data_IF_936297781307
#
_entry.id   IF_936297781307
#
_cell.length_a   1.000
_cell.length_b   1.000
_cell.length_c   1.000
_cell.angle_alpha   90.00
_cell.angle_beta   90.00
_cell.angle_gamma   90.00
#
_symmetry.space_group_name_H-M   'P 1'
#
loop_
_entity.id
_entity.type
_entity.pdbx_description
1 polymer ?
#
# COMPACT_ATOMS: atom_id res chain seq x y z
N UNK A 1 17.70 -35.86 3.63
CA UNK A 1 17.63 -35.38 5.04
C UNK A 1 17.95 -33.72 4.49
N UNK A 2 19.68 -33.79 3.67
CA UNK A 2 19.97 -32.36 3.54
C UNK A 2 18.80 -31.29 2.86
N UNK A 3 18.01 -32.30 1.86
CA UNK A 3 16.72 -31.26 0.92
C UNK A 3 15.88 -31.14 1.72
N UNK A 4 15.20 -31.41 2.67
CA UNK A 4 14.45 -31.05 3.78
C UNK A 4 14.60 -30.30 4.52
N UNK A 5 16.09 -30.05 5.58
CA UNK A 5 16.68 -28.82 5.95
C UNK A 5 16.53 -27.71 4.60
N UNK A 6 16.96 -28.26 3.41
CA UNK A 6 17.03 -26.73 2.72
C UNK A 6 15.45 -26.18 2.48
N UNK A 7 14.74 -27.19 2.25
CA UNK A 7 13.20 -26.69 2.27
C UNK A 7 12.47 -25.79 3.26
N UNK A 8 12.86 -26.58 4.75
CA UNK A 8 12.46 -25.72 6.04
C UNK A 8 13.29 -24.62 5.82
N UNK A 9 14.60 -24.36 5.73
CA UNK A 9 15.32 -22.89 5.65
C UNK A 9 14.76 -22.33 4.44
N UNK A 10 14.81 -22.38 3.70
CA UNK A 10 13.92 -21.74 2.41
C UNK A 10 12.92 -20.95 2.40
N UNK A 11 12.06 -21.47 3.64
CA UNK A 11 10.62 -21.26 3.76
C UNK A 11 10.27 -20.48 4.97
N UNK A 12 11.32 -20.06 5.54
CA UNK A 12 11.72 -19.30 7.15
C UNK A 12 12.53 -18.01 6.56
N UNK A 13 12.48 -18.04 5.13
CA UNK A 13 12.97 -16.52 4.56
C UNK A 13 11.80 -15.78 4.26
N UNK A 14 11.19 -15.01 5.31
CA UNK A 14 10.20 -14.31 5.14
C UNK A 14 10.69 -13.12 5.10
N UNK A 15 10.17 -12.41 3.71
CA UNK A 15 10.01 -10.83 3.97
C UNK A 15 10.39 -9.83 4.81
N UNK A 16 10.54 -9.52 5.27
CA UNK A 16 10.66 -7.79 5.86
C UNK A 16 9.47 -7.05 5.68
N UNK A 17 8.44 -7.36 5.74
CA UNK A 17 7.07 -6.42 5.33
C UNK A 17 7.24 -5.11 6.04
N UNK A 18 7.74 -3.90 5.31
CA UNK A 18 7.48 -2.82 6.52
C UNK A 18 5.85 -1.81 6.30
N UNK A 19 5.35 -2.13 6.99
CA UNK A 19 4.16 -1.44 7.03
C UNK A 19 3.85 0.08 6.64
N UNK A 20 3.32 0.50 5.85
CA UNK A 20 3.14 1.81 6.35
C UNK A 20 1.17 2.52 6.18
N UNK A 21 0.76 2.63 7.48
CA UNK A 21 -0.67 3.18 7.95
C UNK A 21 -0.82 4.15 8.15
N UNK A 22 -2.08 4.70 6.93
CA UNK A 22 -2.64 5.71 7.40
C UNK A 22 -3.61 6.29 8.50
N UNK A 23 -3.46 7.13 9.47
CA UNK A 23 -4.52 7.75 10.04
C UNK A 23 -6.02 7.87 9.82
N UNK A 24 -5.71 8.27 8.58
CA UNK A 24 -7.48 8.18 7.95
C UNK A 24 -7.34 7.69 6.42
N UNK A 25 -7.73 7.02 5.91
CA UNK A 25 -8.50 5.89 4.86
C UNK A 25 -9.08 7.01 3.51
N UNK A 26 -9.72 7.59 4.31
CA UNK A 26 -10.40 8.70 3.35
C UNK A 26 -10.90 10.09 4.16
N UNK A 27 -10.44 11.31 3.75
CA UNK A 27 -11.00 12.72 4.09
C UNK A 27 -11.60 13.48 3.11
N UNK A 28 -12.78 14.04 3.46
CA UNK A 28 -13.29 14.87 2.91
C UNK A 28 -13.25 16.23 3.31
N UNK A 29 -13.22 17.30 2.52
CA UNK A 29 -13.03 18.37 3.08
C UNK A 29 -13.22 19.98 2.15
N UNK A 30 -13.74 20.76 2.51
CA UNK A 30 -14.62 22.10 1.89
C UNK A 30 -13.60 22.39 1.19
N UNK A 31 -13.86 23.02 -0.28
CA UNK A 31 -12.92 23.60 -1.27
C UNK A 31 -12.11 24.47 -0.83
N UNK A 32 -10.98 24.67 -0.68
CA UNK A 32 -10.22 26.05 -0.05
C UNK A 32 -9.38 25.14 1.09
N UNK A 33 -9.99 24.75 1.64
CA UNK A 33 -8.94 23.75 3.18
C UNK A 33 -8.21 23.63 2.82
N UNK A 34 -6.83 23.63 4.03
CA UNK A 34 -6.15 22.95 4.75
C UNK A 34 -5.96 21.55 4.87
N UNK A 35 -5.85 20.54 4.58
CA UNK A 35 -5.52 19.47 5.09
C UNK A 35 -3.85 18.46 5.30
N UNK A 36 -4.15 17.86 6.32
CA UNK A 36 -2.81 16.91 6.85
C UNK A 36 -2.75 15.77 6.65
N UNK A 37 -2.31 15.00 5.28
CA UNK A 37 -2.43 13.76 5.64
C UNK A 37 -1.07 13.13 6.63
N UNK A 38 -1.36 12.17 7.31
CA UNK A 38 -0.50 11.62 8.31
C UNK A 38 -0.64 9.95 7.85
N UNK A 39 0.66 9.79 7.85
CA UNK A 39 1.11 7.92 8.16
C UNK A 39 2.06 7.69 8.82
N UNK A 40 1.93 6.61 10.05
CA UNK A 40 2.77 5.75 10.69
C UNK A 40 3.63 4.83 9.75
N UNK A 41 4.92 4.65 10.15
CA UNK A 41 5.52 3.50 9.19
C UNK A 41 6.09 2.96 10.50
N UNK A 42 6.19 1.58 10.24
CA UNK A 42 6.33 0.20 11.63
C UNK A 42 8.31 -0.02 11.79
N UNK A 43 9.12 0.60 10.90
CA UNK A 43 10.40 0.18 10.89
C UNK A 43 11.35 1.30 10.76
N UNK A 44 12.42 1.85 10.68
CA UNK A 44 13.06 2.53 10.07
C UNK A 44 13.51 2.69 8.42
N UNK A 45 12.88 4.30 8.48
CA UNK A 45 12.96 4.52 6.76
C UNK A 45 14.48 5.68 6.56
N UNK A 46 15.03 5.46 5.68
CA UNK A 46 15.84 6.06 5.12
C UNK A 46 15.73 7.42 4.11
N UNK A 47 14.22 6.86 3.53
CA UNK A 47 13.57 7.21 2.34
C UNK A 47 12.15 7.31 2.25
N UNK A 48 11.35 8.59 2.26
CA UNK A 48 9.90 8.46 2.43
C UNK A 48 9.54 9.40 1.24
N UNK A 49 8.46 8.88 0.52
CA UNK A 49 7.52 9.46 -0.45
C UNK A 49 6.25 9.72 -0.67
N UNK A 50 5.75 10.96 -1.05
CA UNK A 50 4.17 11.22 -1.10
C UNK A 50 4.16 10.84 -2.66
N UNK A 51 2.67 9.60 -2.79
CA UNK A 51 2.39 9.87 -4.05
C UNK A 51 0.86 10.16 -3.75
N UNK A 52 0.68 10.81 -5.60
CA UNK A 52 -0.92 10.94 -5.98
C UNK A 52 -1.46 10.09 -6.92
N UNK A 53 -2.59 9.63 -6.86
CA UNK A 53 -2.99 8.84 -7.90
C UNK A 53 -4.75 9.71 -8.25
N UNK A 54 -4.67 9.74 -9.44
CA UNK A 54 -6.10 10.49 -9.91
C UNK A 54 -6.89 9.03 -9.62
N UNK A 55 -8.16 9.01 -9.71
CA UNK A 55 -8.94 7.96 -10.23
C UNK A 55 -8.99 7.66 -11.68
N UNK A 56 -8.81 6.79 -12.28
CA UNK A 56 -8.52 6.15 -13.77
C UNK A 56 -9.96 6.13 -13.96
N UNK A 57 -10.10 6.62 -14.86
CA UNK A 57 -11.72 7.17 -15.98
C UNK A 57 -11.48 5.47 -16.23
N UNK A 58 -12.17 4.79 -15.58
CA UNK A 58 -12.07 3.11 -16.58
C UNK A 58 -13.97 3.51 -17.37
N UNK A 59 -13.51 4.16 -18.62
CA UNK A 59 -15.22 3.83 -19.99
C UNK A 59 -14.74 2.71 -20.29
N UNK A 60 -15.09 1.54 -19.70
CA UNK A 60 -15.62 0.03 -20.13
C UNK A 60 -17.01 0.31 -19.39
N UNK A 61 -17.74 0.88 -20.28
CA UNK A 61 -18.94 0.41 -19.97
C UNK A 61 -19.14 -0.94 -20.91
N UNK A 62 -19.03 -2.17 -20.50
CA UNK A 62 -19.18 -3.21 -21.19
C UNK A 62 -20.38 -3.59 -21.58
N UNK A 63 -20.55 -3.99 -23.12
CA UNK A 63 -21.69 -3.83 -24.12
C UNK A 63 -22.92 -5.13 -23.33
N UNK A 64 -22.59 -5.55 -22.31
CA UNK A 64 -23.28 -6.45 -21.16
C UNK A 64 -24.72 -5.62 -20.44
N UNK A 65 -24.16 -4.68 -20.04
CA UNK A 65 -25.09 -3.95 -19.39
C UNK A 65 -26.23 -3.22 -19.84
N UNK A 66 -26.47 -3.09 -21.22
CA UNK A 66 -27.55 -2.82 -22.12
C UNK A 66 -28.99 -4.04 -22.83
#
# INVERSE_FOLDING_TARGET
MLLFFIFIVVKNIGAVDSSITPDQTIISSSEGSIITLTCTYDDSATYLYWHRQKPQFRTRVSPADL
#
